data_IF_122444501644
#
_entry.id   IF_122444501644
#
_cell.length_a   1.000
_cell.length_b   1.000
_cell.length_c   1.000
_cell.angle_alpha   90.00
_cell.angle_beta   90.00
_cell.angle_gamma   90.00
#
_symmetry.space_group_name_H-M   'P 1'
#
loop_
_entity.id
_entity.type
_entity.pdbx_description
1 polymer ?
#
# COMPACT_ATOMS: atom_id res chain seq x y z
N UNK A 1 -7.02 -21.89 -13.63
CA UNK A 1 -6.42 -20.59 -12.01
C UNK A 1 -6.17 -19.57 -12.32
N UNK A 2 -6.84 -18.38 -11.95
CA UNK A 2 -6.71 -16.98 -12.23
C UNK A 2 -5.31 -16.48 -11.78
N UNK A 3 -5.04 -15.35 -12.38
CA UNK A 3 -3.84 -14.82 -11.96
C UNK A 3 -3.42 -14.28 -10.49
N UNK A 4 -4.55 -13.56 -10.21
CA UNK A 4 -4.46 -13.24 -8.78
C UNK A 4 -4.77 -14.62 -7.42
N UNK A 5 -5.42 -16.06 -8.19
CA UNK A 5 -5.34 -17.08 -7.46
C UNK A 5 -4.45 -17.97 -7.21
N UNK A 6 -3.51 -17.91 -8.30
CA UNK A 6 -1.85 -18.40 -8.11
C UNK A 6 -1.11 -17.40 -7.39
N UNK A 7 -0.95 -15.77 -7.33
CA UNK A 7 -0.36 -15.30 -6.73
C UNK A 7 -0.56 -15.47 -5.22
N UNK A 8 -1.81 -15.31 -4.69
CA UNK A 8 -2.13 -15.74 -3.57
C UNK A 8 -2.30 -17.05 -2.95
N UNK A 9 -1.92 -18.16 -3.93
CA UNK A 9 -1.73 -19.53 -3.27
C UNK A 9 0.43 -19.46 -3.22
N UNK A 10 0.84 -18.77 -3.99
CA UNK A 10 2.11 -18.63 -3.99
C UNK A 10 2.93 -17.84 -2.49
N UNK A 11 2.03 -16.37 -2.21
CA UNK A 11 1.98 -15.51 -0.83
C UNK A 11 1.93 -16.29 0.05
N UNK A 12 0.42 -17.10 0.16
CA UNK A 12 0.31 -17.99 1.18
C UNK A 12 1.88 -19.17 1.35
N UNK A 13 2.02 -19.87 1.12
CA UNK A 13 3.47 -20.71 0.86
C UNK A 13 4.25 -20.12 1.40
N UNK A 14 5.18 -19.16 0.83
CA UNK A 14 5.87 -18.35 1.20
C UNK A 14 5.35 -16.75 2.23
N UNK A 15 4.85 -16.94 2.92
CA UNK A 15 4.13 -15.82 3.46
C UNK A 15 5.21 -15.14 4.11
N UNK A 16 5.89 -15.69 5.08
CA UNK A 16 7.24 -14.90 6.07
C UNK A 16 8.35 -13.86 4.93
N UNK A 17 8.76 -14.62 4.19
CA UNK A 17 9.24 -13.44 2.53
C UNK A 17 8.41 -12.79 2.17
N UNK A 18 7.51 -13.07 1.47
CA UNK A 18 6.88 -12.24 0.69
C UNK A 18 5.92 -11.01 1.68
N UNK A 19 5.73 -11.23 2.99
CA UNK A 19 5.31 -10.05 3.91
C UNK A 19 6.72 -8.99 4.13
N UNK A 20 7.92 -9.91 4.10
CA UNK A 20 8.94 -8.54 4.26
C UNK A 20 8.76 -7.80 3.10
N UNK A 21 8.83 -8.57 1.80
CA UNK A 21 8.77 -8.10 0.64
C UNK A 21 7.46 -7.14 0.40
N UNK A 22 6.40 -7.47 1.25
CA UNK A 22 5.26 -6.39 0.86
C UNK A 22 4.96 -5.40 1.96
N UNK A 23 6.21 -5.60 3.17
CA UNK A 23 6.33 -4.05 3.84
C UNK A 23 7.31 -3.10 3.19
N UNK A 24 8.29 -3.67 2.16
CA UNK A 24 9.04 -2.29 1.59
C UNK A 24 8.17 -1.88 0.41
N UNK A 25 7.43 -2.69 -0.10
CA UNK A 25 7.28 -2.13 -1.77
C UNK A 25 6.09 -1.23 -0.68
N UNK A 26 5.24 -1.63 -0.04
CA UNK A 26 3.85 -0.56 0.20
C UNK A 26 4.27 0.81 1.11
N UNK A 27 5.76 0.48 1.81
CA UNK A 27 6.24 1.66 2.74
C UNK A 27 7.04 2.43 1.64
N UNK A 28 7.43 1.89 0.76
CA UNK A 28 8.42 2.78 -0.13
C UNK A 28 7.49 3.37 -1.03
N UNK A 29 6.51 3.05 -1.24
CA UNK A 29 5.49 3.36 -2.18
C UNK A 29 4.95 4.65 -2.02
N UNK A 30 4.06 4.25 -0.41
CA UNK A 30 3.49 5.21 0.26
C UNK A 30 4.25 6.40 0.51
N UNK A 31 5.90 6.56 1.36
CA UNK A 31 6.51 7.41 1.52
C UNK A 31 6.66 8.44 -0.22
N UNK A 32 6.97 7.75 -1.28
CA UNK A 32 6.81 8.52 -2.24
C UNK A 32 5.66 9.00 -2.69
N UNK A 33 4.32 8.92 -2.65
CA UNK A 33 3.48 9.22 -2.71
C UNK A 33 3.42 10.71 -1.44
N UNK A 34 2.97 10.55 -0.83
CA UNK A 34 3.88 11.56 0.56
C UNK A 34 4.44 12.53 0.23
N UNK A 35 5.50 12.20 -0.63
CA UNK A 35 6.21 13.10 -0.81
C UNK A 35 6.13 13.95 -1.97
N UNK A 36 5.53 13.33 -2.90
CA UNK A 36 4.85 14.40 -4.18
C UNK A 36 3.60 15.02 -3.62
N UNK A 37 2.77 14.30 -2.80
CA UNK A 37 1.74 15.42 -2.61
C UNK A 37 2.40 16.50 -1.91
N UNK A 38 3.37 16.42 -0.77
CA UNK A 38 3.82 17.86 0.07
C UNK A 38 4.48 18.60 -0.98
N UNK A 39 5.21 18.40 -1.78
CA UNK A 39 5.84 19.14 -3.08
C UNK A 39 4.32 20.16 -3.86
N UNK A 40 3.26 19.52 -3.52
CA UNK A 40 2.85 20.71 -4.36
C UNK A 40 1.93 21.42 -2.94
N UNK A 41 2.38 21.19 -1.84
CA UNK A 41 2.12 22.50 -0.59
C UNK A 41 1.35 21.31 0.29
N UNK A 42 0.91 22.19 0.79
CA UNK A 42 -0.15 21.70 2.36
C UNK A 42 -1.80 21.97 2.61
N UNK A 43 -1.98 22.33 1.57
CA UNK A 43 -3.47 22.46 2.04
C UNK A 43 -4.13 21.52 2.56
N UNK A 44 -5.57 21.63 2.78
CA UNK A 44 -6.61 20.54 3.43
C UNK A 44 -6.52 19.22 2.29
N UNK A 45 -6.93 19.29 1.48
CA UNK A 45 -7.20 18.26 0.42
C UNK A 45 -5.11 17.53 0.48
N UNK A 46 -4.39 18.08 0.02
CA UNK A 46 -2.86 17.53 0.18
C UNK A 46 -2.59 16.97 1.25
N UNK A 47 -3.21 17.68 2.97
CA UNK A 47 -3.36 16.76 3.91
C UNK A 47 -4.41 15.46 4.48
N UNK A 48 -5.43 15.57 3.39
CA UNK A 48 -6.17 14.31 3.70
C UNK A 48 -5.82 13.35 2.94
N UNK A 49 -4.99 13.76 1.33
CA UNK A 49 -4.16 12.66 0.65
C UNK A 49 -3.04 11.87 1.87
N UNK A 50 -1.96 12.71 2.09
CA UNK A 50 -1.38 11.87 3.22
C UNK A 50 -1.79 11.13 4.37
N UNK A 51 -3.05 11.59 4.97
CA UNK A 51 -3.44 10.89 5.51
C UNK A 51 -4.04 9.51 5.26
N UNK A 52 -4.42 9.72 3.93
CA UNK A 52 -5.24 8.22 3.47
C UNK A 52 -3.72 7.69 2.76
N UNK A 53 -2.99 7.82 2.13
CA UNK A 53 -1.41 7.06 2.37
C UNK A 53 -1.30 6.57 3.15
N UNK A 54 -1.22 7.36 4.45
CA UNK A 54 -0.68 6.62 6.00
C UNK A 54 -1.66 5.42 6.32
N UNK A 55 -2.96 5.84 6.38
CA UNK A 55 -3.85 4.60 6.97
C UNK A 55 -3.49 3.40 6.08
N UNK A 56 -3.90 3.41 4.91
CA UNK A 56 -3.89 2.08 4.09
C UNK A 56 -2.13 1.59 4.37
N UNK A 57 -1.10 2.31 4.16
CA UNK A 57 0.07 1.38 4.53
C UNK A 57 -0.23 1.01 5.81
N UNK A 58 -0.45 1.29 6.51
CA UNK A 58 -0.20 1.20 8.29
C UNK A 58 -1.89 0.40 8.77
N UNK A 59 -2.50 0.09 7.48
CA UNK A 59 -3.54 -0.95 7.63
C UNK A 59 -2.57 -2.70 7.20
N UNK A 60 -1.98 -2.20 6.12
CA UNK A 60 -1.59 -3.27 5.49
C UNK A 60 -0.47 -3.92 6.35
N UNK A 61 0.29 -3.18 6.88
CA UNK A 61 1.21 -3.19 8.27
C UNK A 61 1.02 -4.04 9.34
N UNK A 62 -0.42 -3.15 9.77
CA UNK A 62 -1.20 -3.88 11.13
C UNK A 62 -1.29 -5.34 10.66
N UNK A 63 -2.15 -5.86 9.38
CA UNK A 63 -2.40 -7.04 8.97
C UNK A 63 -1.36 -7.86 9.05
N UNK A 64 -0.24 -7.63 8.73
CA UNK A 64 0.92 -8.60 8.94
C UNK A 64 1.35 -8.89 10.62
N UNK A 65 1.68 -7.77 11.27
CA UNK A 65 1.91 -7.60 12.63
C UNK A 65 1.16 -8.40 13.49
N UNK A 66 -0.99 -8.32 13.24
CA UNK A 66 -1.16 -8.87 13.91
C UNK A 66 -1.97 -10.77 13.52
N UNK A 67 -0.94 -11.10 12.49
CA UNK A 67 -0.89 -12.08 11.90
C UNK A 67 -2.31 -12.59 11.28
N UNK A 68 -2.99 -11.65 10.21
CA UNK A 68 -4.07 -11.90 9.74
C UNK A 68 -3.77 -13.04 8.79
N UNK A 69 -5.49 -13.58 8.07
CA UNK A 69 -4.73 -14.16 6.87
C UNK A 69 -4.30 -13.71 5.77
N UNK A 70 -3.29 -14.41 4.96
CA UNK A 70 -2.46 -14.38 3.68
C UNK A 70 -3.25 -13.72 3.07
N UNK A 71 -4.69 -13.82 2.30
CA UNK A 71 -5.29 -13.18 1.96
C UNK A 71 -5.81 -12.00 1.88
N UNK A 72 -5.99 -11.53 3.17
CA UNK A 72 -6.55 -10.25 3.59
C UNK A 72 -4.98 -9.10 3.70
N UNK A 73 -3.88 -9.63 4.09
CA UNK A 73 -2.67 -9.21 3.84
C UNK A 73 -2.57 -8.89 2.35
N UNK A 74 -2.51 -9.92 1.12
CA UNK A 74 -2.00 -9.21 -0.16
C UNK A 74 -3.41 -8.28 -0.86
N UNK A 75 -4.89 -8.90 -0.05
CA UNK A 75 -5.71 -7.65 -0.76
C UNK A 75 -5.63 -6.31 -0.30
N UNK A 76 -4.92 -5.89 1.13
CA UNK A 76 -4.37 -4.56 1.25
C UNK A 76 -3.18 -4.30 1.24
N UNK A 77 -2.32 -5.63 0.31
CA UNK A 77 -1.49 -4.96 -0.09
C UNK A 77 -1.54 -3.92 -1.68
N UNK A 78 -2.37 -5.01 -2.41
CA UNK A 78 -2.54 -4.49 -3.78
C UNK A 78 -3.54 -3.02 -3.32
N UNK A 79 -4.35 -2.98 -2.30
CA UNK A 79 -5.06 -1.76 -2.11
C UNK A 79 -4.15 -0.81 -1.51
N UNK A 80 -2.69 -1.00 -1.07
CA UNK A 80 -1.86 0.62 -0.93
C UNK A 80 -1.15 0.82 -2.02
N UNK A 81 -1.01 -0.62 -2.82
CA UNK A 81 -0.51 -0.07 -4.28
C UNK A 81 -1.20 0.76 -5.56
N UNK A 82 -2.34 0.15 -5.18
CA UNK A 82 -3.29 0.86 -6.11
C UNK A 82 -3.66 2.23 -5.41
N UNK A 83 -3.79 2.72 -4.27
CA UNK A 83 -4.60 3.86 -3.64
C UNK A 83 -3.20 4.75 -3.92
N UNK A 84 -2.27 4.47 -3.42
CA UNK A 84 -0.64 5.60 -3.57
C UNK A 84 -0.34 5.79 -4.96
N UNK A 85 -0.73 4.75 -5.84
CA UNK A 85 -0.47 5.20 -7.47
C UNK A 85 -1.28 6.09 -7.95
N UNK A 86 -2.76 5.89 -7.76
CA UNK A 86 -3.36 7.03 -7.84
C UNK A 86 -3.00 8.61 -7.30
N UNK A 87 -2.96 8.37 -5.93
CA UNK A 87 -2.45 9.53 -5.36
C UNK A 87 -1.08 10.46 -5.75
N UNK A 88 -0.20 9.37 -6.68
CA UNK A 88 0.93 9.83 -7.10
C UNK A 88 0.64 10.59 -8.92
N UNK A 89 -0.20 9.74 -9.53
CA UNK A 89 -0.71 10.51 -10.61
C UNK A 89 -1.93 11.47 -10.41
N UNK A 90 -2.77 11.54 -9.30
CA UNK A 90 -3.77 12.71 -9.06
C UNK A 90 -2.78 13.79 -8.81
N UNK A 91 -1.80 13.40 -8.43
CA UNK A 91 -0.29 14.71 -7.96
C UNK A 91 0.29 15.59 -9.12
N UNK A 92 -0.15 14.78 -10.03
CA UNK A 92 0.27 15.44 -11.32
C UNK A 92 -0.94 16.67 -12.51
N UNK A 93 -2.11 16.65 -11.39
CA UNK A 93 -3.11 17.32 -11.81
C UNK A 93 -3.58 18.75 -11.31
N UNK A 94 -2.64 19.07 -10.13
CA UNK A 94 -2.68 20.15 -9.17
C UNK A 94 -1.22 20.62 -9.42
#
# INVERSE_FOLDING_TARGET
>A
MTLYAKINADFSENYIGYSALAIIASTCLGSIAIMATLLNGNSTIQMFLVFLSVVVCSAHNAAILTVQKPKLVLDLLIASLVVNTLIILGNGLY
#
